data_IF_315395284007
#
_entry.id   IF_315395284007
#
_cell.length_a   1.000
_cell.length_b   1.000
_cell.length_c   1.000
_cell.angle_alpha   90.00
_cell.angle_beta   90.00
_cell.angle_gamma   90.00
#
_symmetry.space_group_name_H-M   'P 1'
#
loop_
_entity.id
_entity.type
_entity.pdbx_description
1 polymer ?
#
# COMPACT_ATOMS: atom_id res chain seq x y z
N UNK A 1 -0.09 46.05 -75.28
CA UNK A 1 0.86 47.39 -75.33
C UNK A 1 0.10 48.68 -74.68
N UNK A 2 0.27 49.21 -73.87
CA UNK A 2 0.62 48.92 -72.75
C UNK A 2 -0.46 49.49 -71.47
N UNK A 3 -0.10 49.17 -69.99
CA UNK A 3 -0.24 49.27 -68.82
C UNK A 3 -0.84 50.57 -68.49
N UNK A 4 -2.03 51.15 -67.27
CA UNK A 4 -1.52 52.27 -66.46
C UNK A 4 -2.44 52.04 -65.31
N UNK A 5 -1.34 51.56 -64.34
CA UNK A 5 -1.99 51.15 -62.85
C UNK A 5 -3.28 52.50 -62.30
N UNK A 6 -3.90 51.61 -61.57
CA UNK A 6 -4.16 52.50 -60.15
C UNK A 6 -3.71 51.54 -58.78
N UNK A 7 -3.00 51.55 -58.12
CA UNK A 7 -3.13 51.21 -56.92
C UNK A 7 -3.85 51.53 -55.43
N UNK A 8 -4.85 50.79 -55.14
CA UNK A 8 -5.90 51.33 -54.03
C UNK A 8 -4.95 50.57 -53.40
N UNK A 9 -4.46 51.89 -52.13
CA UNK A 9 -3.84 50.92 -50.69
C UNK A 9 -4.95 50.93 -49.66
N UNK A 10 -5.11 49.21 -49.49
CA UNK A 10 -6.18 48.89 -48.88
C UNK A 10 -4.70 48.67 -47.57
N UNK A 11 -5.31 49.51 -46.53
CA UNK A 11 -4.30 49.50 -44.92
C UNK A 11 -4.98 47.94 -44.59
N UNK A 12 -4.07 46.41 -44.87
CA UNK A 12 -4.12 45.48 -44.18
C UNK A 12 -3.47 45.61 -42.73
N UNK A 13 -4.37 45.88 -41.35
CA UNK A 13 -4.15 45.72 -40.15
C UNK A 13 -3.91 44.79 -40.24
N UNK A 14 -2.34 44.27 -40.48
CA UNK A 14 -2.19 42.78 -39.53
C UNK A 14 -2.22 42.46 -38.40
N UNK A 15 -3.51 42.45 -37.83
CA UNK A 15 -3.17 42.00 -36.54
C UNK A 15 -2.41 40.81 -36.19
N UNK A 16 -1.46 40.65 -36.02
CA UNK A 16 -0.39 39.40 -35.45
C UNK A 16 -1.15 38.76 -34.13
N UNK A 17 -2.60 38.01 -34.73
CA UNK A 17 -2.54 36.76 -33.54
C UNK A 17 -1.32 35.95 -33.40
N UNK A 18 -0.64 36.77 -32.37
CA UNK A 18 0.55 35.60 -31.81
C UNK A 18 -0.80 34.24 -30.95
N UNK A 19 -0.83 33.45 -32.22
CA UNK A 19 -0.59 32.00 -31.52
C UNK A 19 0.06 31.86 -30.27
N UNK A 20 -0.01 32.29 -28.95
CA UNK A 20 0.93 31.80 -28.20
C UNK A 20 1.27 30.30 -28.40
N UNK A 21 2.17 29.45 -28.64
CA UNK A 21 2.43 28.40 -28.32
C UNK A 21 1.48 27.39 -27.41
N UNK A 22 0.42 26.65 -26.99
CA UNK A 22 -0.15 26.08 -26.01
C UNK A 22 0.86 24.91 -25.50
N UNK A 23 1.37 25.41 -24.23
CA UNK A 23 2.09 24.95 -23.09
C UNK A 23 1.78 23.89 -22.87
N UNK A 24 1.98 23.07 -24.18
CA UNK A 24 1.96 21.45 -23.49
C UNK A 24 2.77 20.74 -23.69
N UNK A 25 3.35 19.97 -22.92
CA UNK A 25 5.05 19.42 -22.36
C UNK A 25 4.31 18.08 -23.11
N UNK A 26 5.75 17.64 -24.59
CA UNK A 26 5.50 16.83 -25.42
C UNK A 26 6.23 15.58 -24.32
N UNK A 27 5.67 14.44 -24.86
CA UNK A 27 6.24 13.54 -24.34
C UNK A 27 7.69 12.82 -24.27
N UNK A 28 8.82 12.06 -23.92
CA UNK A 28 9.48 11.59 -24.41
C UNK A 28 9.52 10.60 -25.48
N UNK A 29 10.21 10.59 -26.30
CA UNK A 29 10.11 9.92 -27.45
C UNK A 29 11.95 8.99 -27.37
N UNK A 30 11.52 7.50 -27.52
CA UNK A 30 12.80 6.46 -27.89
C UNK A 30 12.65 5.65 -28.73
N UNK A 31 13.77 4.91 -29.41
CA UNK A 31 13.93 4.04 -29.95
C UNK A 31 14.05 2.64 -29.65
N UNK A 32 13.68 1.51 -29.43
CA UNK A 32 13.65 0.17 -28.57
C UNK A 32 15.12 -0.33 -29.61
N UNK A 33 15.77 -1.12 -28.54
CA UNK A 33 17.42 -1.96 -28.85
C UNK A 33 16.93 -2.80 -29.14
N UNK A 34 17.99 -3.97 -29.46
CA UNK A 34 17.58 -5.42 -29.58
C UNK A 34 17.36 -5.81 -28.24
N UNK A 35 16.66 -6.71 -27.87
CA UNK A 35 16.02 -7.30 -26.57
C UNK A 35 15.36 -6.59 -25.79
N UNK A 36 14.38 -5.39 -26.29
CA UNK A 36 13.55 -4.41 -25.94
C UNK A 36 12.62 -4.99 -25.37
N UNK A 37 11.81 -5.38 -24.37
CA UNK A 37 10.46 -5.20 -24.02
C UNK A 37 9.85 -4.22 -23.14
N UNK A 38 8.47 -3.92 -22.81
CA UNK A 38 7.84 -2.61 -22.45
C UNK A 38 8.40 -3.15 -20.50
N UNK A 39 8.63 -3.84 -20.25
CA UNK A 39 9.44 -3.92 -18.93
C UNK A 39 10.54 -3.62 -18.69
N UNK A 40 11.37 -3.54 -19.80
CA UNK A 40 13.39 -3.70 -20.10
C UNK A 40 13.46 -1.84 -19.83
N UNK A 41 12.71 -1.51 -20.98
CA UNK A 41 12.48 -0.16 -21.44
C UNK A 41 11.70 0.98 -20.11
N UNK A 42 11.21 0.62 -19.15
CA UNK A 42 10.53 1.09 -18.05
C UNK A 42 11.50 0.94 -17.35
N UNK A 43 12.22 -0.17 -16.38
CA UNK A 43 13.45 -0.30 -16.25
C UNK A 43 14.76 0.84 -16.48
N UNK A 44 15.11 0.66 -17.63
CA UNK A 44 15.82 1.50 -17.99
C UNK A 44 15.61 3.26 -17.99
N UNK A 45 14.48 3.73 -18.11
CA UNK A 45 14.08 4.93 -17.85
C UNK A 45 13.54 5.27 -16.14
N UNK A 46 14.08 4.28 -15.48
CA UNK A 46 13.55 4.17 -14.04
C UNK A 46 11.57 4.79 -13.99
N UNK A 47 11.20 3.79 -15.16
CA UNK A 47 9.52 4.01 -14.45
C UNK A 47 9.30 2.45 -14.29
N UNK A 48 8.55 2.55 -13.09
CA UNK A 48 7.70 1.43 -12.54
C UNK A 48 6.74 0.87 -13.64
N UNK A 49 6.64 -0.61 -13.46
CA UNK A 49 6.13 -1.39 -14.38
C UNK A 49 5.01 -1.50 -13.68
N UNK A 50 3.61 -0.54 -13.36
CA UNK A 50 2.69 -0.61 -12.87
C UNK A 50 1.84 -0.70 -14.67
N UNK A 51 0.41 -1.27 -13.72
CA UNK A 51 -0.88 -0.77 -15.03
C UNK A 51 -0.70 0.40 -15.45
N UNK A 52 -0.77 1.68 -14.77
CA UNK A 52 -0.48 3.24 -14.89
C UNK A 52 0.26 3.52 -15.96
N UNK A 53 1.56 3.25 -15.78
CA UNK A 53 2.46 3.59 -16.67
C UNK A 53 2.62 2.71 -17.74
N UNK A 54 1.95 1.54 -17.65
CA UNK A 54 1.39 0.72 -19.03
C UNK A 54 0.49 0.75 -20.08
N UNK A 55 -0.61 1.04 -19.24
CA UNK A 55 -1.80 2.35 -19.81
C UNK A 55 -1.61 3.72 -20.51
N UNK A 56 -0.66 4.32 -19.63
CA UNK A 56 -0.36 5.48 -20.82
C UNK A 56 0.60 5.21 -21.70
N UNK A 57 1.65 4.56 -21.30
CA UNK A 57 2.38 4.52 -22.87
C UNK A 57 1.64 3.41 -23.62
N UNK A 58 0.39 2.89 -23.40
CA UNK A 58 -0.60 1.98 -24.27
C UNK A 58 -1.04 3.15 -25.33
N UNK A 59 -1.57 4.26 -24.29
CA UNK A 59 -2.63 5.01 -24.76
C UNK A 59 -1.59 6.07 -25.77
N UNK A 60 -0.29 6.88 -25.38
CA UNK A 60 0.50 7.40 -26.48
C UNK A 60 1.50 6.40 -27.35
N UNK A 61 0.57 5.31 -27.33
CA UNK A 61 1.72 4.46 -28.76
C UNK A 61 0.80 3.31 -29.52
N UNK A 62 -0.84 3.64 -29.15
CA UNK A 62 -1.85 2.43 -29.71
C UNK A 62 -1.56 1.92 -31.22
N UNK A 63 -1.67 2.93 -31.90
CA UNK A 63 -1.29 2.66 -33.24
C UNK A 63 -0.25 1.88 -33.73
N UNK A 64 1.05 1.79 -33.07
CA UNK A 64 2.28 1.78 -33.44
C UNK A 64 2.37 0.07 -32.54
N UNK A 65 1.69 -0.46 -31.89
CA UNK A 65 2.09 -1.37 -30.55
C UNK A 65 1.83 -2.75 -31.90
N UNK A 66 2.61 -3.80 -31.31
CA UNK A 66 2.28 -5.13 -31.92
C UNK A 66 0.81 -6.33 -31.09
N UNK A 67 0.79 -6.94 -31.21
CA UNK A 67 0.30 -8.03 -30.91
C UNK A 67 0.72 -8.35 -28.89
N UNK A 68 -0.01 -8.22 -28.36
CA UNK A 68 0.84 -8.10 -26.58
C UNK A 68 1.50 -6.93 -26.27
N UNK A 69 1.13 -6.01 -27.05
CA UNK A 69 2.03 -4.61 -26.79
C UNK A 69 3.83 -4.96 -27.07
N UNK A 70 3.82 -5.82 -28.03
CA UNK A 70 5.09 -6.11 -28.72
C UNK A 70 5.64 -4.32 -29.41
N UNK A 71 6.91 -4.26 -29.31
CA UNK A 71 7.62 -2.81 -29.53
C UNK A 71 8.56 -3.38 -31.03
N UNK A 72 8.50 -2.88 -31.98
CA UNK A 72 9.18 -3.11 -33.41
C UNK A 72 10.55 -2.36 -33.56
N UNK A 73 11.68 -2.39 -33.80
CA UNK A 73 13.17 -1.91 -33.86
C UNK A 73 12.68 -0.80 -34.74
N UNK A 74 13.28 0.19 -34.81
CA UNK A 74 13.27 1.53 -36.09
C UNK A 74 12.04 2.00 -35.43
N UNK A 75 10.98 1.85 -34.55
CA UNK A 75 10.02 2.29 -34.36
C UNK A 75 9.62 3.68 -33.39
N UNK A 76 9.77 4.69 -32.82
CA UNK A 76 9.68 5.32 -31.78
C UNK A 76 8.30 5.52 -31.03
N UNK A 77 8.60 5.60 -29.75
CA UNK A 77 7.38 4.91 -28.77
C UNK A 77 8.05 6.21 -28.02
N UNK A 78 6.69 6.66 -27.61
CA UNK A 78 6.06 7.75 -26.37
C UNK A 78 6.50 7.17 -24.87
N UNK A 79 7.71 7.66 -24.30
CA UNK A 79 6.91 7.16 -22.65
C UNK A 79 6.70 8.18 -21.92
N UNK A 80 5.54 7.47 -20.64
CA UNK A 80 5.04 8.54 -19.51
C UNK A 80 6.13 9.27 -19.25
N UNK A 81 6.48 10.03 -19.59
CA UNK A 81 7.98 10.89 -19.00
C UNK A 81 7.90 12.13 -19.73
N UNK A 82 6.91 13.79 -18.88
CA UNK A 82 6.91 14.42 -20.18
C UNK A 82 8.24 15.59 -20.32
N UNK A 83 8.19 16.06 -21.22
CA UNK A 83 9.42 16.71 -21.36
C UNK A 83 9.23 18.25 -21.30
N UNK A 84 9.98 19.29 -20.40
CA UNK A 84 10.09 20.44 -20.25
C UNK A 84 11.23 21.05 -20.59
N UNK A 85 11.06 22.69 -21.30
CA UNK A 85 12.12 23.05 -20.96
C UNK A 85 11.92 24.21 -19.91
N UNK A 86 13.36 23.60 -18.88
CA UNK A 86 13.88 24.76 -17.96
C UNK A 86 14.11 25.40 -18.15
N UNK A 87 13.10 26.58 -17.57
CA UNK A 87 13.36 28.03 -17.57
C UNK A 87 14.69 28.76 -16.85
N UNK A 88 15.75 28.00 -16.55
CA UNK A 88 16.50 28.67 -16.09
C UNK A 88 16.78 29.23 -14.75
N UNK A 89 15.18 29.15 -14.18
CA UNK A 89 15.05 29.57 -12.88
C UNK A 89 14.73 28.60 -11.80
N UNK A 90 13.56 27.79 -12.01
CA UNK A 90 12.96 26.56 -10.84
C UNK A 90 12.58 25.69 -11.81
N UNK A 91 12.55 24.00 -11.45
CA UNK A 91 11.68 23.18 -11.89
C UNK A 91 10.20 23.79 -11.95
N UNK A 92 9.86 24.26 -10.64
CA UNK A 92 8.37 24.49 -10.03
C UNK A 92 7.76 25.68 -11.36
N UNK A 93 8.61 26.97 -11.64
CA UNK A 93 8.13 27.82 -12.41
C UNK A 93 8.41 26.92 -13.77
N UNK A 94 9.15 26.19 -14.28
CA UNK A 94 9.54 25.75 -15.51
C UNK A 94 8.24 24.49 -15.58
N UNK A 95 6.92 23.90 -14.44
CA UNK A 95 6.26 23.04 -15.20
C UNK A 95 4.90 23.72 -14.89
N UNK A 96 4.70 24.53 -14.43
CA UNK A 96 3.90 25.31 -13.51
C UNK A 96 3.09 24.44 -12.79
N UNK A 97 3.94 24.01 -11.58
CA UNK A 97 3.64 23.13 -10.38
C UNK A 97 4.48 23.93 -9.25
N UNK A 98 3.77 24.63 -7.91
CA UNK A 98 4.24 25.14 -6.96
C UNK A 98 4.53 24.44 -5.99
N UNK A 99 4.37 23.15 -6.37
CA UNK A 99 5.18 21.86 -5.02
C UNK A 99 6.76 21.77 -5.12
N UNK A 100 6.91 22.12 -4.21
CA UNK A 100 8.96 22.16 -3.30
C UNK A 100 9.58 20.51 -3.52
N UNK A 101 8.65 19.62 -2.48
CA UNK A 101 8.70 18.59 -2.65
C UNK A 101 8.77 17.52 -3.88
N UNK A 102 7.76 18.33 -4.78
CA UNK A 102 7.29 17.50 -6.40
C UNK A 102 8.43 18.03 -7.37
N UNK A 103 9.09 19.37 -6.97
CA UNK A 103 10.39 19.75 -7.64
C UNK A 103 11.33 18.74 -7.32
N UNK A 104 11.93 18.73 -6.48
CA UNK A 104 13.02 17.90 -5.54
C UNK A 104 12.76 16.14 -6.15
N UNK A 105 11.94 16.02 -6.35
CA UNK A 105 11.67 14.03 -7.03
C UNK A 105 11.88 14.42 -8.77
N UNK A 106 11.84 15.39 -9.12
CA UNK A 106 11.62 15.53 -10.41
C UNK A 106 13.55 15.98 -10.70
N UNK A 107 14.12 17.21 -9.71
CA UNK A 107 15.43 16.89 -10.17
C UNK A 107 16.39 15.78 -9.47
N UNK A 108 16.00 14.68 -9.04
CA UNK A 108 16.54 13.61 -8.09
C UNK A 108 17.04 12.86 -9.38
N UNK A 109 15.11 12.59 -9.64
CA UNK A 109 15.28 12.17 -11.00
C UNK A 109 16.20 12.32 -12.60
N UNK A 110 16.17 13.57 -12.74
CA UNK A 110 16.94 13.99 -13.69
C UNK A 110 18.31 13.57 -13.38
N UNK A 111 18.77 14.19 -12.14
CA UNK A 111 20.01 13.71 -11.80
C UNK A 111 20.45 12.46 -11.59
N UNK A 112 19.72 11.44 -11.62
CA UNK A 112 19.94 9.98 -11.19
C UNK A 112 19.95 9.68 -12.98
N UNK A 113 19.57 9.90 -13.54
CA UNK A 113 19.31 9.75 -15.22
C UNK A 113 20.65 9.97 -15.91
N UNK A 114 20.85 10.87 -14.99
CA UNK A 114 22.05 11.57 -16.26
C UNK A 114 23.59 10.88 -15.05
N UNK A 115 23.40 10.62 -14.12
CA UNK A 115 24.58 9.99 -13.62
C UNK A 115 24.67 8.62 -13.98
N UNK A 116 23.47 7.85 -14.84
CA UNK A 116 23.71 6.46 -15.19
C UNK A 116 23.87 6.87 -16.63
N UNK A 117 24.05 7.69 -16.95
CA UNK A 117 24.23 7.81 -18.94
C UNK A 117 23.15 7.27 -19.52
N UNK A 118 21.73 7.78 -19.27
CA UNK A 118 21.01 7.25 -19.62
C UNK A 118 20.18 9.05 -20.18
N UNK A 119 20.56 10.27 -19.75
CA UNK A 119 20.56 11.39 -20.01
C UNK A 119 21.72 11.76 -20.27
N UNK A 120 21.82 12.11 -21.58
CA UNK A 120 23.20 12.62 -22.27
C UNK A 120 23.61 14.04 -21.46
N UNK A 121 23.22 14.82 -21.12
CA UNK A 121 23.10 16.12 -20.44
C UNK A 121 22.48 16.19 -19.19
N UNK A 122 22.78 17.09 -18.42
CA UNK A 122 21.97 17.83 -17.50
C UNK A 122 21.04 18.66 -17.37
N UNK A 123 19.87 18.44 -16.99
CA UNK A 123 18.98 19.19 -17.61
C UNK A 123 18.89 20.62 -17.13
N UNK A 124 19.85 21.43 -16.39
CA UNK A 124 20.19 22.76 -16.11
C UNK A 124 21.21 23.33 -17.27
N UNK A 125 21.79 22.56 -18.04
CA UNK A 125 22.69 22.86 -19.42
C UNK A 125 22.01 22.62 -20.10
N UNK A 126 21.32 22.01 -20.90
CA UNK A 126 20.62 21.45 -22.35
C UNK A 126 19.15 22.01 -21.97
N UNK A 127 18.84 22.26 -21.11
CA UNK A 127 17.41 22.98 -20.48
C UNK A 127 15.93 22.11 -20.63
N UNK A 128 16.90 20.35 -21.04
CA UNK A 128 15.69 19.28 -21.20
C UNK A 128 15.20 18.89 -19.75
N UNK A 129 14.29 19.45 -19.28
CA UNK A 129 13.74 18.78 -18.12
C UNK A 129 13.09 17.83 -17.94
N UNK A 130 13.48 16.64 -18.11
CA UNK A 130 12.14 14.90 -17.78
C UNK A 130 11.09 15.13 -16.38
N UNK A 131 9.96 14.75 -16.85
CA UNK A 131 9.07 14.72 -15.99
C UNK A 131 8.11 13.96 -15.50
N UNK A 132 8.52 12.65 -15.14
CA UNK A 132 7.49 11.40 -15.07
C UNK A 132 5.90 11.60 -15.15
N UNK A 133 5.37 11.10 -15.77
CA UNK A 133 3.37 11.68 -15.40
C UNK A 133 2.99 10.92 -14.48
N UNK A 134 3.46 10.14 -14.17
CA UNK A 134 3.19 9.69 -12.49
C UNK A 134 4.46 9.19 -11.95
N UNK A 135 4.72 10.35 -10.89
CA UNK A 135 5.40 10.67 -9.76
C UNK A 135 5.97 9.21 -9.35
N UNK A 136 6.94 8.49 -8.84
CA UNK A 136 7.36 7.62 -7.76
C UNK A 136 8.39 8.44 -7.26
N UNK A 137 8.37 8.19 -5.08
CA UNK A 137 9.34 8.61 -4.77
C UNK A 137 10.43 7.70 -4.57
N UNK A 138 11.85 8.57 -5.07
CA UNK A 138 12.95 7.93 -4.36
C UNK A 138 12.64 8.13 -2.82
N UNK A 139 12.96 6.89 -2.19
CA UNK A 139 13.21 7.02 -0.73
C UNK A 139 13.79 7.98 0.16
N UNK A 140 13.67 9.00 0.79
CA UNK A 140 14.25 9.44 1.94
C UNK A 140 13.24 10.44 2.26
N UNK A 141 13.14 10.32 3.99
CA UNK A 141 13.24 11.78 4.87
C UNK A 141 11.83 12.70 4.49
N UNK A 142 10.80 13.12 5.34
CA UNK A 142 9.71 13.94 5.75
C UNK A 142 9.12 14.69 5.08
N UNK A 143 8.19 15.34 5.22
CA UNK A 143 7.49 16.09 5.26
C UNK A 143 6.97 17.50 4.27
N UNK A 144 6.37 18.07 4.52
CA UNK A 144 4.77 18.22 4.77
C UNK A 144 3.77 19.31 3.94
N UNK A 145 2.32 19.07 2.93
CA UNK A 145 1.02 20.20 3.15
C UNK A 145 1.17 21.10 2.40
N UNK A 146 0.61 21.90 1.49
CA UNK A 146 -0.75 22.09 1.08
C UNK A 146 -1.33 23.23 0.04
N UNK A 147 -2.30 22.57 -0.64
CA UNK A 147 -3.38 23.70 -0.40
C UNK A 147 -5.22 23.20 -0.59
N UNK A 148 -5.59 23.84 0.11
CA UNK A 148 -7.22 23.64 -0.05
C UNK A 148 -7.55 24.33 -1.13
N UNK A 149 -9.07 23.63 -2.00
CA UNK A 149 -10.21 24.74 -1.97
C UNK A 149 -11.73 23.22 -1.97
N UNK A 150 -12.44 24.57 -1.13
CA UNK A 150 -13.72 22.89 -0.60
C UNK A 150 -14.48 23.25 -2.10
N UNK A 151 -15.50 22.06 -2.89
CA UNK A 151 -16.43 22.47 -3.28
C UNK A 151 -16.78 21.23 -2.80
N UNK A 152 -18.58 20.93 -2.31
CA UNK A 152 -19.41 20.13 -2.60
C UNK A 152 -19.39 19.43 -3.47
N UNK A 153 -19.51 17.99 -3.36
CA UNK A 153 -19.48 16.74 -4.46
C UNK A 153 -20.56 15.53 -4.27
N UNK A 154 -21.43 15.47 -4.94
CA UNK A 154 -22.05 14.25 -4.91
C UNK A 154 -21.07 13.45 -5.69
N UNK A 155 -21.69 12.09 -5.89
CA UNK A 155 -20.75 11.00 -5.65
C UNK A 155 -20.01 10.63 -7.12
N UNK A 156 -19.07 10.43 -7.14
CA UNK A 156 -18.29 9.50 -8.76
C UNK A 156 -16.85 8.96 -7.71
N UNK A 157 -16.74 7.81 -8.22
CA UNK A 157 -16.05 7.10 -6.86
C UNK A 157 -14.92 7.02 -7.99
N UNK A 158 -13.86 8.01 -7.43
CA UNK A 158 -12.16 7.33 -7.70
C UNK A 158 -11.42 6.68 -6.37
N UNK A 159 -10.49 5.95 -6.48
CA UNK A 159 -9.83 5.49 -5.72
C UNK A 159 -9.57 6.99 -4.70
N UNK A 160 -9.36 6.44 -3.14
CA UNK A 160 -9.53 7.24 -2.44
C UNK A 160 -7.89 7.25 -1.54
N UNK A 161 -7.36 7.94 -0.91
CA UNK A 161 -6.56 8.08 -0.35
C UNK A 161 -6.96 8.29 1.22
N UNK A 162 -6.17 6.96 1.87
CA UNK A 162 -6.72 8.03 3.33
C UNK A 162 -5.62 8.38 4.21
N UNK A 163 -5.89 8.99 5.33
CA UNK A 163 -4.47 8.98 5.97
C UNK A 163 -4.83 8.53 7.31
N UNK A 164 -4.08 7.13 7.93
CA UNK A 164 -4.39 6.22 9.21
C UNK A 164 -3.02 7.06 9.85
N UNK A 165 -2.78 7.73 10.78
CA UNK A 165 -1.80 7.93 11.73
C UNK A 165 -1.23 6.84 12.99
N UNK A 166 -1.86 5.73 12.93
CA UNK A 166 -1.80 4.36 13.43
C UNK A 166 -0.53 3.74 12.73
N UNK A 167 -0.52 3.82 11.32
CA UNK A 167 0.09 3.24 10.70
C UNK A 167 2.17 4.02 10.98
N UNK A 168 1.94 5.03 11.57
CA UNK A 168 3.09 5.95 11.74
C UNK A 168 3.54 6.47 10.79
N UNK A 169 4.44 7.43 10.57
CA UNK A 169 4.49 8.66 9.70
C UNK A 169 5.23 8.15 8.28
N UNK A 170 5.76 6.60 8.12
CA UNK A 170 6.32 6.31 7.07
C UNK A 170 5.14 5.80 6.02
N UNK A 171 4.06 5.36 6.90
CA UNK A 171 2.99 3.92 6.13
C UNK A 171 1.73 4.82 6.68
N UNK A 172 1.31 5.72 7.04
CA UNK A 172 0.34 6.50 7.21
C UNK A 172 -0.66 6.87 6.18
N UNK A 173 0.14 6.75 4.67
CA UNK A 173 -0.66 7.01 3.64
C UNK A 173 -0.90 5.71 3.19
N UNK A 174 -2.33 5.44 2.98
CA UNK A 174 -2.83 4.11 2.21
C UNK A 174 -3.31 4.99 0.99
N UNK A 175 -3.01 4.32 0.12
CA UNK A 175 -4.04 4.50 -1.25
C UNK A 175 -5.01 3.14 -1.65
N UNK A 176 -5.89 3.63 -2.03
CA UNK A 176 -6.83 2.42 -2.16
C UNK A 176 -6.06 2.07 -3.96
N UNK A 177 -5.78 0.85 -4.03
CA UNK A 177 -5.76 0.24 -5.40
C UNK A 177 -7.22 -0.15 -6.17
N UNK A 178 -7.69 -1.20 -4.86
CA UNK A 178 -9.09 -1.74 -5.66
C UNK A 178 -9.90 -0.98 -4.54
N UNK A 179 -11.32 -1.74 -5.23
CA UNK A 179 -12.60 -1.83 -4.46
C UNK A 179 -13.12 -3.34 -3.92
N UNK A 180 -12.01 -4.75 -4.39
CA UNK A 180 -12.56 -5.77 -3.76
C UNK A 180 -13.33 -6.00 -2.71
N UNK A 181 -12.73 -4.89 -1.35
CA UNK A 181 -13.32 -5.40 -0.25
C UNK A 181 -14.18 -4.79 0.26
N UNK A 182 -14.83 -3.17 -1.00
CA UNK A 182 -15.59 -1.76 -0.04
C UNK A 182 -16.80 -2.91 0.45
N UNK A 183 -17.01 -1.81 1.40
CA UNK A 183 -18.62 -2.05 2.41
C UNK A 183 -18.12 -3.00 3.17
N UNK A 184 -17.45 -3.80 3.04
CA UNK A 184 -16.75 -4.84 3.80
C UNK A 184 -15.84 -4.09 5.64
N UNK A 185 -16.39 -4.94 6.12
CA UNK A 185 -15.61 -4.51 7.70
C UNK A 185 -14.91 -5.23 8.21
N UNK A 186 -13.25 -4.96 8.41
CA UNK A 186 -12.52 -5.72 9.61
C UNK A 186 -12.32 -5.23 11.27
N UNK A 187 -12.71 -5.91 12.12
CA UNK A 187 -12.08 -5.57 13.25
C UNK A 187 -11.01 -6.24 13.76
N UNK A 188 -9.87 -5.30 13.75
CA UNK A 188 -8.60 -6.68 14.00
C UNK A 188 -8.40 -5.94 15.40
N UNK A 189 -7.62 -7.33 15.79
CA UNK A 189 -7.44 -7.43 17.29
C UNK A 189 -5.84 -8.05 17.66
N UNK A 190 -5.47 -6.90 17.94
CA UNK A 190 -3.61 -7.37 18.92
C UNK A 190 -3.93 -7.92 20.13
N UNK A 191 -3.74 -9.53 20.39
CA UNK A 191 -3.38 -9.88 21.40
C UNK A 191 -3.24 -9.16 22.14
N UNK A 192 -3.24 -9.47 23.86
CA UNK A 192 -3.18 -8.69 25.08
C UNK A 192 -2.99 -7.31 24.79
N UNK A 193 -1.74 -6.79 25.31
CA UNK A 193 -1.77 -5.30 25.06
C UNK A 193 -2.17 -4.64 26.21
N UNK A 194 -1.27 -3.57 26.21
CA UNK A 194 -1.70 -2.25 27.39
C UNK A 194 -0.86 -2.78 28.91
N UNK A 195 -1.23 -3.36 29.74
CA UNK A 195 -0.32 -3.72 30.79
C UNK A 195 -0.12 -5.27 31.03
N UNK A 196 -0.59 -6.10 29.50
CA UNK A 196 -0.29 -7.38 29.65
C UNK A 196 0.53 -7.52 28.15
N UNK A 197 1.70 -8.12 28.05
CA UNK A 197 2.18 -8.19 27.17
C UNK A 197 2.62 -9.61 26.05
N UNK A 198 1.51 -10.23 26.73
CA UNK A 198 0.70 -11.72 26.41
C UNK A 198 2.10 -12.50 26.61
N UNK A 199 2.97 -13.80 25.96
CA UNK A 199 3.87 -14.55 25.69
C UNK A 199 5.01 -13.44 25.56
N UNK A 200 5.99 -14.10 26.47
CA UNK A 200 7.75 -13.09 26.18
C UNK A 200 8.82 -14.39 25.62
N UNK A 201 8.79 -14.18 24.44
CA UNK A 201 10.20 -15.13 23.84
C UNK A 201 11.38 -14.33 23.90
N UNK A 202 12.30 -15.24 24.21
CA UNK A 202 13.69 -14.51 23.84
C UNK A 202 14.72 -15.08 22.76
N UNK A 203 15.69 -13.92 22.00
CA UNK A 203 16.56 -14.28 20.90
C UNK A 203 18.06 -13.28 21.18
N UNK A 204 18.83 -13.97 20.91
CA UNK A 204 20.21 -13.01 21.37
C UNK A 204 20.08 -11.91 21.87
N UNK A 205 19.66 -12.54 23.50
CA UNK A 205 19.70 -11.23 24.17
C UNK A 205 18.11 -10.58 25.08
N UNK A 206 17.30 -10.26 23.33
CA UNK A 206 16.32 -9.40 23.37
C UNK A 206 14.98 -10.53 24.40
N UNK A 207 14.20 -9.58 24.47
CA UNK A 207 13.00 -10.24 24.69
C UNK A 207 12.12 -9.96 23.39
N UNK A 208 11.14 -10.83 23.37
CA UNK A 208 10.26 -10.84 21.89
C UNK A 208 9.09 -10.60 22.80
N UNK A 209 8.24 -9.54 22.89
CA UNK A 209 6.92 -9.99 23.53
C UNK A 209 5.44 -9.64 22.50
N UNK A 210 4.40 -10.70 22.87
CA UNK A 210 3.70 -10.94 21.56
C UNK A 210 3.14 -9.69 21.50
N UNK A 211 2.31 -9.18 21.78
CA UNK A 211 1.55 -8.12 21.53
C UNK A 211 2.25 -6.81 20.42
N UNK A 212 3.02 -6.77 20.53
CA UNK A 212 4.83 -6.07 19.97
C UNK A 212 4.35 -6.53 18.52
N UNK A 213 4.38 -8.38 18.44
CA UNK A 213 4.50 -8.24 17.15
C UNK A 213 3.21 -8.63 16.65
N UNK A 214 2.57 -9.06 17.21
CA UNK A 214 0.82 -9.38 16.57
C UNK A 214 0.41 -7.79 16.34
N UNK A 215 0.44 -6.94 17.07
CA UNK A 215 0.25 -5.48 17.00
C UNK A 215 0.88 -4.91 15.31
N UNK A 216 2.21 -4.90 15.38
CA UNK A 216 2.94 -4.72 13.90
C UNK A 216 2.12 -5.26 12.46
N UNK A 217 1.95 -6.77 12.45
CA UNK A 217 0.87 -7.39 11.73
C UNK A 217 -0.26 -7.42 11.24
N UNK A 218 -1.18 -6.81 12.52
CA UNK A 218 -2.29 -6.08 12.68
C UNK A 218 -2.55 -4.70 11.97
N UNK A 219 -1.34 -4.16 11.64
CA UNK A 219 -0.98 -2.47 11.49
C UNK A 219 -0.60 -2.97 9.45
N UNK A 220 0.09 -3.64 9.05
CA UNK A 220 0.15 -4.20 8.06
C UNK A 220 -0.87 -4.81 7.37
N UNK A 221 -1.63 -6.06 7.80
CA UNK A 221 -3.00 -6.54 7.59
C UNK A 221 -4.09 -5.29 7.57
N UNK A 222 -4.14 -4.73 8.34
CA UNK A 222 -5.01 -2.65 7.94
C UNK A 222 -4.58 -2.51 6.66
N UNK A 223 -3.75 -1.76 7.05
CA UNK A 223 -3.06 -1.35 5.55
C UNK A 223 -3.56 -1.80 4.43
N UNK A 224 -3.08 -3.00 3.97
CA UNK A 224 -3.34 -3.86 2.56
C UNK A 224 -5.05 -4.23 2.68
N UNK A 225 -6.02 -4.37 3.75
CA UNK A 225 -7.22 -4.10 3.78
C UNK A 225 -7.87 -3.17 3.00
N UNK A 226 -7.58 -2.01 3.44
CA UNK A 226 -7.37 -0.88 2.93
C UNK A 226 -7.22 0.03 1.85
N UNK A 227 -6.05 -0.43 1.53
CA UNK A 227 -5.51 -0.78 0.02
C UNK A 227 -6.52 -1.02 -1.16
N UNK A 228 -7.77 -2.16 0.07
CA UNK A 228 -8.76 -3.13 -1.59
C UNK A 228 -10.20 -2.62 -0.86
N UNK A 229 -10.40 -1.47 -0.43
CA UNK A 229 -11.08 -0.30 0.45
C UNK A 229 -12.11 -0.73 1.23
N UNK A 230 -11.58 -1.83 2.27
CA UNK A 230 -11.85 -2.13 3.43
C UNK A 230 -12.08 -0.99 4.23
N UNK A 231 -13.75 -0.95 5.06
CA UNK A 231 -12.95 -0.72 6.59
C UNK A 231 -12.51 -1.28 7.68
N UNK A 232 -11.48 -0.59 8.00
CA UNK A 232 -10.83 -1.43 9.39
C UNK A 232 -11.07 -0.80 10.48
N UNK A 233 -11.32 -1.84 11.53
CA UNK A 233 -11.14 -1.07 12.96
C UNK A 233 -10.54 -1.49 13.62
N UNK A 234 -9.16 -0.87 14.22
CA UNK A 234 -7.57 -1.54 14.80
C UNK A 234 -8.75 -1.18 16.59
N UNK A 235 -8.83 -2.25 17.12
CA UNK A 235 -9.70 -2.33 18.84
C UNK A 235 -8.23 -2.11 19.67
N UNK A 236 -6.92 -2.86 19.66
CA UNK A 236 -6.30 -2.21 20.53
C UNK A 236 -5.53 -1.13 19.82
N UNK A 237 -4.67 -0.26 20.22
CA UNK A 237 -4.31 1.15 19.66
C UNK A 237 -3.02 1.26 20.15
N UNK A 238 -2.21 1.35 20.01
CA UNK A 238 -0.66 2.30 19.86
C UNK A 238 -0.31 3.66 19.39
N UNK A 239 -0.53 4.64 19.44
CA UNK A 239 -0.25 6.36 18.68
C UNK A 239 1.14 6.30 18.29
N UNK A 240 1.66 5.39 19.19
CA UNK A 240 3.47 5.80 18.85
C UNK A 240 3.73 4.69 18.32
N UNK A 241 3.34 3.33 18.02
CA UNK A 241 3.91 2.32 18.02
C UNK A 241 3.37 2.16 16.40
N UNK A 242 3.98 2.61 16.13
CA UNK A 242 3.42 2.38 14.17
C UNK A 242 3.59 1.17 13.58
N UNK A 243 3.65 0.88 12.11
CA UNK A 243 4.22 -0.04 11.52
C UNK A 243 5.79 0.24 11.50
N UNK A 244 6.58 -0.90 12.01
CA UNK A 244 8.17 -0.80 12.61
C UNK A 244 9.18 -1.62 11.54
N UNK A 245 10.02 -1.48 11.17
CA UNK A 245 10.79 -1.93 10.40
C UNK A 245 12.06 -3.04 11.12
N UNK A 246 12.43 -2.82 12.25
CA UNK A 246 12.81 -3.23 13.50
C UNK A 246 12.77 -5.28 13.64
N UNK A 247 13.97 -5.79 14.02
CA UNK A 247 14.27 -6.68 13.78
C UNK A 247 13.36 -7.17 15.02
N UNK A 248 13.98 -6.27 16.81
CA UNK A 248 13.36 -6.57 17.61
C UNK A 248 12.90 -5.26 18.13
N UNK A 249 11.20 -5.29 18.34
CA UNK A 249 9.99 -4.16 18.74
C UNK A 249 9.92 -4.24 20.40
N UNK A 250 10.49 -3.13 20.76
CA UNK A 250 10.80 -2.29 21.95
C UNK A 250 9.00 -2.63 23.10
N UNK A 251 8.90 -2.91 23.92
CA UNK A 251 7.42 -3.31 24.74
C UNK A 251 7.08 -1.92 25.10
N UNK A 252 6.26 -1.69 24.91
CA UNK A 252 5.54 -0.66 25.71
C UNK A 252 4.46 -1.18 26.75
N UNK A 253 3.47 0.46 27.21
CA UNK A 253 2.10 -0.33 28.29
C UNK A 253 1.29 0.43 28.00
N UNK A 254 1.24 1.64 26.98
CA UNK A 254 0.21 3.18 26.62
C UNK A 254 -0.42 3.04 25.31
N UNK A 255 -0.55 1.46 25.09
CA UNK A 255 -2.08 0.88 24.29
C UNK A 255 -3.22 1.14 24.92
N UNK A 256 -4.03 1.76 24.01
CA UNK A 256 -5.41 2.01 24.29
C UNK A 256 -6.16 0.69 23.58
N UNK A 257 -7.71 1.10 23.95
CA UNK A 257 -8.44 0.44 22.95
C UNK A 257 -9.46 1.58 22.08
N UNK A 258 -10.11 1.25 21.05
CA UNK A 258 -10.25 2.35 19.97
C UNK A 258 -11.62 3.31 20.84
N UNK A 259 -11.24 4.23 20.33
CA UNK A 259 -11.25 5.57 21.21
C UNK A 259 -11.06 5.84 22.61
N UNK A 260 -10.12 5.80 22.57
CA UNK A 260 -8.70 6.16 23.61
C UNK A 260 -9.66 5.80 25.01
N UNK A 261 -9.84 4.35 25.09
CA UNK A 261 -9.95 4.29 26.42
C UNK A 261 -9.30 2.96 27.08
N UNK A 262 -8.57 3.00 28.19
CA UNK A 262 -7.93 2.46 29.23
C UNK A 262 -8.04 0.68 28.86
N UNK A 263 -6.53 0.19 28.54
CA UNK A 263 -6.72 -0.99 28.71
C UNK A 263 -6.73 -1.59 30.52
N UNK A 264 -7.93 -2.32 31.02
CA UNK A 264 -7.76 -2.86 32.25
C UNK A 264 -6.55 -3.91 32.89
N UNK A 265 -6.16 -3.81 33.60
CA UNK A 265 -5.30 -5.13 34.04
C UNK A 265 -5.94 -6.63 34.70
N UNK A 266 -7.49 -6.59 34.59
CA UNK A 266 -8.45 -7.60 35.05
C UNK A 266 -8.09 -8.17 33.47
N UNK A 267 -7.82 -9.69 33.36
CA UNK A 267 -8.18 -10.43 31.94
C UNK A 267 -9.74 -10.28 31.33
N UNK A 268 -10.87 -10.62 32.34
CA UNK A 268 -12.27 -10.75 31.57
C UNK A 268 -12.65 -9.74 31.23
N UNK A 269 -11.98 -8.32 32.27
CA UNK A 269 -12.83 -6.96 31.93
C UNK A 269 -12.05 -6.77 30.23
N UNK A 270 -10.60 -7.43 29.88
CA UNK A 270 -9.95 -7.15 28.76
C UNK A 270 -10.76 -7.64 27.86
N UNK A 271 -11.06 -8.74 28.02
CA UNK A 271 -11.94 -9.66 27.22
C UNK A 271 -13.12 -9.31 26.55
N UNK A 272 -14.20 -8.41 27.89
CA UNK A 272 -15.50 -8.08 27.92
C UNK A 272 -16.05 -6.75 27.06
N UNK A 273 -14.67 -5.99 26.88
CA UNK A 273 -14.31 -4.84 26.43
C UNK A 273 -13.97 -4.84 25.35
N UNK A 274 -13.00 -5.96 25.08
CA UNK A 274 -13.18 -5.87 23.31
C UNK A 274 -14.25 -6.23 22.88
N UNK A 275 -15.11 -7.35 23.37
CA UNK A 275 -15.75 -7.54 22.94
C UNK A 275 -17.12 -6.59 22.67
N UNK A 276 -17.54 -5.75 23.50
CA UNK A 276 -18.49 -4.39 24.12
C UNK A 276 -18.10 -3.62 22.53
N UNK A 277 -16.70 -3.22 22.48
CA UNK A 277 -16.45 -2.25 21.44
C UNK A 277 -16.86 -3.20 20.08
N UNK A 278 -16.71 -4.10 19.73
CA UNK A 278 -16.56 -4.91 18.55
C UNK A 278 -18.50 -4.87 17.61
N UNK A 279 -18.82 -5.22 19.23
CA UNK A 279 -20.57 -5.45 19.48
C UNK A 279 -21.07 -4.56 18.59
N UNK A 280 -20.74 -3.49 19.76
CA UNK A 280 -20.79 -1.34 19.17
C UNK A 280 -20.99 -1.23 17.78
N UNK A 281 -19.58 -1.28 17.68
CA UNK A 281 -19.71 -1.26 16.20
C UNK A 281 -19.98 -1.63 14.94
N UNK A 282 -20.68 -2.72 15.27
CA UNK A 282 -21.27 -3.99 14.70
C UNK A 282 -22.54 -3.89 14.67
N UNK A 283 -23.51 -3.19 15.41
CA UNK A 283 -24.29 -2.78 15.21
C UNK A 283 -24.95 -1.42 14.40
N UNK A 284 -23.70 -0.56 14.84
CA UNK A 284 -24.08 0.82 13.93
C UNK A 284 -23.85 0.69 12.29
N UNK A 285 -22.96 -0.76 11.84
CA UNK A 285 -22.74 -0.88 10.61
C UNK A 285 -23.61 -2.19 9.69
N UNK A 286 -24.59 -2.55 10.64
CA UNK A 286 -25.51 -3.33 10.21
C UNK A 286 -26.20 -3.62 9.31
N UNK A 287 -26.33 -2.38 8.54
CA UNK A 287 -27.44 -2.20 7.55
C UNK A 287 -26.32 -1.58 6.41
N UNK A 288 -25.33 -1.21 6.40
CA UNK A 288 -24.55 -0.54 5.56
C UNK A 288 -23.47 -1.50 5.06
N UNK A 289 -23.05 -2.11 5.96
CA UNK A 289 -21.77 -3.27 5.62
C UNK A 289 -22.39 -4.42 4.78
N UNK A 290 -21.62 -4.95 3.75
CA UNK A 290 -22.01 -6.10 3.28
C UNK A 290 -21.20 -7.54 3.92
N UNK A 291 -20.05 -7.27 4.56
CA UNK A 291 -19.22 -8.13 5.58
C UNK A 291 -18.98 -7.81 6.73
N UNK A 292 -19.02 -8.04 8.05
CA UNK A 292 -18.71 -7.65 9.41
C UNK A 292 -17.19 -8.78 9.91
N UNK A 293 -16.15 -8.80 9.59
CA UNK A 293 -15.36 -10.02 10.14
C UNK A 293 -14.64 -9.57 11.58
N UNK A 294 -14.13 -10.45 12.47
CA UNK A 294 -13.24 -10.33 13.63
C UNK A 294 -12.30 -11.13 13.01
N UNK A 295 -11.12 -10.49 13.34
CA UNK A 295 -9.46 -11.03 13.07
C UNK A 295 -8.30 -10.86 14.01
N UNK A 296 -8.57 -11.54 15.47
CA UNK A 296 -7.96 -11.86 17.00
C UNK A 296 -6.23 -11.79 15.93
N UNK A 297 -5.55 -11.82 16.50
CA UNK A 297 -4.25 -12.14 15.71
C UNK A 297 -3.09 -12.27 17.09
N UNK A 298 -3.00 -13.60 17.07
CA UNK A 298 -1.85 -13.80 18.74
C UNK A 298 -0.54 -14.55 18.37
N UNK A 299 0.46 -14.62 19.28
CA UNK A 299 1.26 -15.37 18.78
C UNK A 299 1.47 -15.99 20.36
N UNK A 300 1.39 -18.00 20.06
CA UNK A 300 1.30 -19.12 20.73
C UNK A 300 2.83 -18.96 21.50
N UNK A 301 2.57 -20.05 22.82
CA UNK A 301 3.94 -20.27 23.64
C UNK A 301 3.63 -21.66 23.90
N UNK A 302 4.40 -22.13 23.60
CA UNK A 302 4.55 -23.82 23.69
C UNK A 302 5.70 -24.12 24.89
N UNK A 303 6.02 -24.74 25.56
CA UNK A 303 6.71 -25.01 26.88
C UNK A 303 7.91 -26.25 25.75
N UNK A 304 7.41 -27.23 24.98
CA UNK A 304 8.45 -27.25 24.10
C UNK A 304 9.02 -26.19 22.85
N UNK A 305 9.76 -25.88 23.26
CA UNK A 305 10.88 -25.02 22.46
C UNK A 305 11.30 -25.50 20.87
N UNK A 306 11.32 -26.76 20.68
CA UNK A 306 12.14 -27.32 19.24
C UNK A 306 10.79 -27.80 18.73
N UNK A 307 9.87 -27.80 18.93
CA UNK A 307 8.18 -27.58 18.40
C UNK A 307 8.24 -26.39 17.62
N UNK A 308 8.10 -26.51 16.51
CA UNK A 308 7.74 -25.82 15.00
C UNK A 308 5.95 -25.40 14.96
N UNK A 309 5.33 -24.53 15.24
CA UNK A 309 3.75 -24.43 14.90
C UNK A 309 4.06 -23.53 13.86
N UNK A 310 3.22 -23.75 12.34
CA UNK A 310 2.64 -23.81 11.88
C UNK A 310 1.36 -22.21 12.04
N UNK A 311 1.06 -21.16 11.08
CA UNK A 311 0.10 -20.45 11.50
C UNK A 311 -1.62 -21.42 11.33
N UNK A 312 -1.74 -21.27 12.60
CA UNK A 312 -3.11 -22.18 12.67
C UNK A 312 -4.66 -20.75 13.38
N UNK A 313 -5.39 -21.69 12.62
CA UNK A 313 -6.59 -20.93 12.90
C UNK A 313 -7.89 -21.59 13.79
N UNK A 314 -9.08 -20.25 14.56
CA UNK A 314 -9.79 -20.88 15.27
C UNK A 314 -11.13 -20.25 14.70
N UNK A 315 -11.96 -21.41 14.73
CA UNK A 315 -13.46 -20.36 15.03
C UNK A 315 -14.45 -20.72 15.79
N UNK A 316 -15.66 -20.34 16.45
CA UNK A 316 -16.68 -20.98 16.76
C UNK A 316 -17.34 -22.17 16.31
N UNK A 317 -17.30 -22.99 16.92
CA UNK A 317 -17.73 -24.50 16.78
C UNK A 317 -19.11 -24.28 15.80
N UNK A 318 -20.44 -22.94 15.89
CA UNK A 318 -21.39 -22.90 15.50
C UNK A 318 -21.56 -22.12 14.53
N UNK A 319 -20.16 -21.48 14.16
CA UNK A 319 -20.01 -20.63 12.94
C UNK A 319 -19.28 -21.76 11.49
N UNK A 320 -20.61 -21.65 10.82
CA UNK A 320 -20.42 -22.46 9.43
C UNK A 320 -19.12 -21.25 8.55
N UNK A 321 -19.52 -20.16 8.76
CA UNK A 321 -18.70 -18.89 7.64
C UNK A 321 -17.98 -18.59 8.63
N UNK A 322 -17.44 -18.44 9.95
CA UNK A 322 -16.10 -18.82 10.65
C UNK A 322 -15.31 -19.72 9.64
N UNK A 323 -15.61 -21.00 10.15
CA UNK A 323 -15.41 -22.50 9.19
C UNK A 323 -14.60 -22.08 7.68
N UNK A 324 -15.44 -21.20 7.15
CA UNK A 324 -15.07 -21.50 5.67
C UNK A 324 -14.05 -19.83 5.31
N UNK A 325 -13.91 -18.90 6.27
CA UNK A 325 -13.10 -17.77 6.13
C UNK A 325 -11.80 -18.42 7.08
N UNK A 326 -11.60 -19.54 7.90
CA UNK A 326 -10.60 -20.16 8.18
C UNK A 326 -10.27 -21.28 7.67
N UNK A 327 -10.64 -21.77 6.98
CA UNK A 327 -10.18 -22.99 5.73
C UNK A 327 -9.48 -21.81 4.56
N UNK A 328 -10.26 -21.11 4.05
CA UNK A 328 -9.81 -20.07 2.82
C UNK A 328 -8.22 -19.85 3.35
N UNK A 329 -8.25 -19.06 4.51
CA UNK A 329 -7.17 -18.08 4.94
C UNK A 329 -5.80 -19.62 4.94
N UNK A 330 -6.22 -20.32 5.51
CA UNK A 330 -4.85 -21.42 6.16
C UNK A 330 -4.42 -22.15 4.36
N UNK A 331 -5.45 -22.53 3.29
CA UNK A 331 -5.20 -23.16 2.42
C UNK A 331 -4.32 -21.71 1.64
N UNK A 332 -5.02 -20.45 1.71
CA UNK A 332 -3.70 -19.37 0.88
C UNK A 332 -3.16 -19.14 1.51
N UNK A 333 -2.63 -18.95 3.03
CA UNK A 333 -0.85 -19.55 3.59
C UNK A 333 -0.30 -20.44 2.79
N UNK A 334 -0.93 -21.88 3.19
CA UNK A 334 -0.23 -23.23 2.94
C UNK A 334 0.25 -22.79 1.58
N UNK A 335 -0.44 -22.85 0.58
CA UNK A 335 0.23 -22.35 -1.04
C UNK A 335 1.47 -21.40 -0.92
N UNK A 336 1.25 -19.85 -0.21
CA UNK A 336 2.00 -19.32 -0.37
C UNK A 336 3.34 -19.77 0.84
N UNK A 337 3.28 -20.32 1.77
CA UNK A 337 3.86 -21.32 1.82
C UNK A 337 5.21 -22.63 1.21
N UNK A 338 4.08 -22.91 0.46
CA UNK A 338 4.57 -23.99 -0.13
C UNK A 338 5.45 -23.40 -1.69
N UNK A 339 5.16 -22.28 -2.05
CA UNK A 339 5.98 -21.73 -3.26
C UNK A 339 7.37 -21.00 -2.83
N UNK A 340 7.12 -20.35 -1.13
CA UNK A 340 7.99 -19.45 -1.08
C UNK A 340 9.13 -20.46 0.23
N UNK A 341 8.71 -21.54 0.12
CA UNK A 341 9.69 -22.25 0.82
C UNK A 341 9.64 -23.93 0.58
N UNK A 342 9.87 -24.34 -0.52
CA UNK A 342 9.66 -25.48 -1.31
C UNK A 342 10.21 -26.32 -0.45
N UNK A 343 9.68 -27.59 -0.28
CA UNK A 343 10.47 -29.09 0.62
C UNK A 343 10.10 -28.62 2.07
N UNK A 344 9.73 -27.29 2.54
CA UNK A 344 9.56 -27.57 4.10
C UNK A 344 8.63 -27.86 4.76
N UNK A 345 7.08 -28.09 4.10
CA UNK A 345 6.29 -28.50 4.67
C UNK A 345 4.95 -27.03 5.53
N UNK A 346 3.82 -27.49 5.10
CA UNK A 346 3.20 -27.28 6.49
C UNK A 346 2.07 -27.57 7.27
N UNK A 347 1.69 -27.35 8.61
CA UNK A 347 1.10 -28.18 8.89
C UNK A 347 0.20 -27.37 9.78
N UNK A 348 -0.13 -26.42 9.50
CA UNK A 348 -1.61 -25.36 9.67
C UNK A 348 -2.19 -26.06 10.02
N UNK A 349 -3.48 -25.63 10.79
CA UNK A 349 -4.80 -26.18 11.21
C UNK A 349 -6.09 -25.43 11.35
N UNK A 350 -7.03 -25.71 11.21
CA UNK A 350 -8.19 -25.45 11.45
C UNK A 350 -9.03 -25.76 12.60
N UNK A 351 -9.26 -25.12 13.81
CA UNK A 351 -10.46 -26.39 14.56
C UNK A 351 -11.23 -25.13 15.27
N UNK A 352 -12.29 -25.97 15.80
CA UNK A 352 -13.29 -25.15 16.64
C UNK A 352 -12.86 -24.96 18.42
N UNK A 353 -12.94 -23.86 18.52
CA UNK A 353 -12.88 -23.75 20.11
C UNK A 353 -13.72 -22.83 20.82
N UNK A 354 -13.86 -22.98 22.04
CA UNK A 354 -14.76 -21.83 22.27
C UNK A 354 -13.88 -20.68 23.34
N UNK A 355 -13.47 -20.34 22.86
CA UNK A 355 -12.89 -18.79 23.15
C UNK A 355 -13.38 -17.94 23.52
N UNK A 356 -13.23 -16.93 24.57
CA UNK A 356 -14.04 -15.66 24.79
C UNK A 356 -14.59 -15.04 24.14
N UNK A 357 -14.07 -14.41 23.10
CA UNK A 357 -14.05 -14.03 22.24
C UNK A 357 -14.84 -13.95 20.79
N UNK A 358 -14.46 -15.47 20.49
CA UNK A 358 -15.15 -16.51 19.36
C UNK A 358 -16.47 -16.64 19.69
N UNK A 359 -16.98 -16.71 21.17
CA UNK A 359 -18.61 -16.81 21.47
C UNK A 359 -19.09 -15.72 21.97
N UNK A 360 -18.86 -14.65 22.25
CA UNK A 360 -19.39 -13.42 22.70
C UNK A 360 -19.51 -12.30 21.75
N UNK A 361 -18.39 -12.04 20.68
CA UNK A 361 -18.56 -11.47 19.18
C UNK A 361 -19.91 -11.97 18.50
N UNK A 362 -20.58 -11.11 17.50
CA UNK A 362 -21.57 -11.22 17.33
C UNK A 362 -21.27 -11.31 15.69
N UNK A 363 -20.24 -10.40 15.40
CA UNK A 363 -19.87 -10.45 14.15
C UNK A 363 -19.01 -11.67 13.72
N UNK A 364 -18.95 -12.32 12.97
CA UNK A 364 -17.94 -13.74 12.36
C UNK A 364 -16.29 -13.24 12.44
N UNK A 365 -16.00 -14.45 13.45
CA UNK A 365 -14.76 -13.97 13.83
C UNK A 365 -14.00 -15.51 13.74
N UNK A 366 -12.68 -15.13 13.29
CA UNK A 366 -11.36 -15.94 12.91
C UNK A 366 -10.19 -15.64 13.81
N UNK A 367 -10.05 -16.46 15.15
CA UNK A 367 -9.01 -16.56 15.71
C UNK A 367 -7.79 -16.78 14.72
N UNK A 368 -6.37 -16.56 15.10
CA UNK A 368 -5.16 -16.73 14.13
C UNK A 368 -4.14 -16.51 15.45
N UNK A 369 -3.17 -18.13 14.94
CA UNK A 369 -2.22 -17.93 16.29
C UNK A 369 -0.96 -17.97 14.94
N UNK A 370 -0.10 -17.45 15.45
CA UNK A 370 1.04 -16.74 14.26
C UNK A 370 2.30 -17.87 14.56
N UNK A 371 2.74 -18.98 15.39
CA UNK A 371 3.62 -19.78 15.73
C UNK A 371 3.94 -19.87 16.96
N UNK A 372 4.59 -20.45 17.56
CA UNK A 372 5.73 -20.60 18.80
C UNK A 372 6.61 -19.26 19.67
N UNK A 373 5.97 -18.60 20.34
CA UNK A 373 7.21 -17.40 20.33
C UNK A 373 8.46 -17.76 20.93
N UNK A 374 8.24 -19.37 21.78
CA UNK A 374 9.52 -19.68 22.34
C UNK A 374 10.52 -21.05 21.25
N UNK A 375 10.13 -20.91 19.64
CA UNK A 375 11.01 -21.85 18.93
C UNK A 375 11.85 -20.55 18.48
N UNK A 376 12.85 -20.60 18.38
CA UNK A 376 13.97 -19.88 17.30
C UNK A 376 13.37 -20.07 15.63
N UNK A 377 12.82 -20.89 15.10
CA UNK A 377 12.88 -20.80 13.73
C UNK A 377 11.71 -20.28 13.67
N UNK A 378 10.75 -20.12 14.30
CA UNK A 378 8.69 -19.35 14.60
C UNK A 378 9.65 -17.87 14.72
N UNK A 379 10.09 -17.66 15.34
CA UNK A 379 10.69 -16.27 15.99
C UNK A 379 11.24 -15.36 14.71
N UNK A 380 11.68 -16.71 13.18
CA UNK A 380 12.24 -15.84 12.21
C UNK A 380 11.11 -15.10 11.51
N UNK A 381 9.64 -15.29 11.72
CA UNK A 381 8.39 -15.42 11.28
C UNK A 381 8.18 -14.44 12.07
N UNK A 382 8.87 -13.65 13.01
CA UNK A 382 8.18 -12.79 13.61
C UNK A 382 9.22 -11.51 14.03
N UNK A 383 10.30 -11.49 13.69
CA UNK A 383 11.69 -10.60 13.85
C UNK A 383 11.84 -9.94 12.83
N UNK A 384 11.49 -10.74 11.58
CA UNK A 384 12.14 -10.29 9.78
C UNK A 384 10.76 -9.17 9.19
N UNK A 385 10.97 -8.12 9.32
CA UNK A 385 9.85 -7.09 9.07
C UNK A 385 9.43 -7.83 8.15
N UNK A 386 10.30 -8.21 6.88
CA UNK A 386 9.50 -9.04 5.41
C UNK A 386 8.70 -10.12 5.57
N UNK A 387 8.92 -11.02 6.30
CA UNK A 387 8.08 -12.19 6.89
C UNK A 387 6.18 -11.76 7.47
N UNK A 388 7.16 -10.76 8.52
CA UNK A 388 5.57 -9.85 9.15
C UNK A 388 4.68 -9.15 7.78
N UNK A 389 4.82 -8.07 6.62
CA UNK A 389 4.61 -8.22 5.78
C UNK A 389 3.78 -9.35 4.77
N UNK A 390 4.87 -10.19 4.35
CA UNK A 390 4.33 -11.89 3.33
C UNK A 390 3.27 -12.35 4.56
N UNK A 391 2.88 -12.25 5.58
CA UNK A 391 1.83 -12.95 6.39
C UNK A 391 0.98 -11.97 5.73
N UNK A 392 0.79 -10.36 6.43
CA UNK A 392 -0.58 -9.57 6.22
C UNK A 392 -0.64 -9.35 4.31
N UNK A 393 0.11 -9.60 3.63
CA UNK A 393 0.18 -10.00 2.32
C UNK A 393 -1.18 -11.30 2.18
N UNK A 394 -0.65 -12.11 2.38
CA UNK A 394 -1.48 -14.03 2.48
C UNK A 394 -2.64 -13.86 3.42
N UNK A 395 -2.90 -13.04 3.88
CA UNK A 395 -3.81 -12.59 4.76
C UNK A 395 -5.04 -12.20 4.24
N UNK A 396 -4.19 -11.03 3.55
CA UNK A 396 -5.17 -10.13 2.46
C UNK A 396 -6.11 -10.76 1.21
N UNK A 397 -4.68 -11.66 0.81
CA UNK A 397 -4.89 -12.52 -0.46
C UNK A 397 -6.56 -13.50 -0.18
N UNK A 398 -6.08 -14.14 0.82
CA UNK A 398 -7.30 -15.06 1.62
C UNK A 398 -8.66 -14.35 1.47
N UNK A 399 -8.37 -12.79 2.45
CA UNK A 399 -10.02 -12.34 2.30
C UNK A 399 -10.14 -11.80 0.85
N UNK A 400 -9.08 -11.60 -0.32
CA UNK A 400 -10.08 -11.01 -1.50
C UNK A 400 -10.70 -12.12 -2.23
N UNK A 401 -9.97 -13.78 -1.56
CA UNK A 401 -10.57 -14.65 -2.42
C UNK A 401 -12.23 -15.22 -1.65
N UNK A 402 -12.46 -14.37 -0.43
CA UNK A 402 -13.08 -14.50 -0.15
C UNK A 402 -14.62 -13.32 -0.70
N UNK A 403 -14.30 -12.53 -1.44
CA UNK A 403 -14.82 -11.36 -1.47
C UNK A 403 -15.91 -11.28 -2.82
N UNK A 404 -14.50 -12.17 -3.69
CA UNK A 404 -15.01 -12.92 -5.63
C UNK A 404 -16.06 -13.69 -5.19
#
# INVERSE_FOLDING_TARGET
MPYLMKIFKIVFVFVLINALPMLGAEYLEILPQNGDGLKTIFQRYRLDYTEQNVSVFNSLNQSKLGSSNSLYLGVKYKLPIHVFVYNGNSIRSSIGNSDYDYAVTIQEYNDLLFSKGIKSNNYKIDKVLWVPEITFYLKEGENIVTTNKTVTKTKKSGLQTYIEPLFGEKYKEVKEISHKLKDNIYYLVGGHGGPDPGAIGRRYGNELHEDEYAYDIILRLAKNLMEHGATVKIIVQDKEDGIRDDVYLNNSFNETYYGDQEIPRNQLARLRKRVEIINNEYYKNQNSAKEQIVVPIHVDSRENKSRRIDIFFYHNQSSDRGKVIASTLLETIESKYRAAQPGRGYNGSVSARGLYMLRNTIPVTVYIELGNIQNEQDQIRLVEKNNRQAIANWLTDGFLKLAE
#
